data_IF_061591366651
#
_entry.id   IF_061591366651
#
_cell.length_a   1.000
_cell.length_b   1.000
_cell.length_c   1.000
_cell.angle_alpha   90.00
_cell.angle_beta   90.00
_cell.angle_gamma   90.00
#
_symmetry.space_group_name_H-M   'P 1'
#
loop_
_entity.id
_entity.type
_entity.pdbx_description
1 polymer ?
#
# COMPACT_ATOMS: atom_id res chain seq x y z
N UNK A 1 -14.64 33.80 -21.45
CA UNK A 1 -14.23 32.47 -22.04
C UNK A 1 -13.41 31.53 -20.99
N UNK A 2 -13.67 30.95 -20.11
CA UNK A 2 -12.90 29.65 -19.64
C UNK A 2 -12.22 29.09 -20.34
N UNK A 3 -11.06 29.28 -20.80
CA UNK A 3 -9.57 28.45 -21.28
C UNK A 3 -9.97 26.98 -20.62
N UNK A 4 -10.09 26.07 -21.73
CA UNK A 4 -9.64 24.80 -21.52
C UNK A 4 -8.62 24.05 -21.09
N UNK A 5 -8.54 24.72 -19.35
CA UNK A 5 -7.76 23.81 -19.27
C UNK A 5 -7.41 22.34 -19.01
N UNK A 6 -6.38 22.39 -19.43
CA UNK A 6 -5.88 20.82 -20.36
C UNK A 6 -5.86 19.67 -19.04
N UNK A 7 -6.76 19.57 -18.57
CA UNK A 7 -6.74 18.87 -17.04
C UNK A 7 -5.46 17.57 -16.93
N UNK A 8 -4.50 18.15 -16.29
CA UNK A 8 -3.44 17.31 -16.04
C UNK A 8 -3.46 15.74 -15.52
N UNK A 9 -3.01 14.88 -16.45
CA UNK A 9 -3.21 13.33 -16.51
C UNK A 9 -2.28 12.82 -16.59
N UNK A 10 -1.86 12.33 -15.24
CA UNK A 10 -0.45 11.27 -15.32
C UNK A 10 -0.31 9.79 -16.54
N UNK A 11 -1.66 9.36 -16.40
CA UNK A 11 -1.37 7.98 -17.66
C UNK A 11 -1.16 8.45 -18.99
N UNK A 12 -1.26 9.72 -19.42
CA UNK A 12 -0.88 10.62 -20.49
C UNK A 12 0.62 10.65 -20.73
N UNK A 13 1.34 11.35 -19.04
CA UNK A 13 2.56 11.28 -19.58
C UNK A 13 3.20 9.67 -19.76
N UNK A 14 2.67 8.96 -18.61
CA UNK A 14 3.20 7.39 -18.59
C UNK A 14 3.16 6.83 -20.06
N UNK A 15 2.18 6.83 -20.84
CA UNK A 15 2.11 6.62 -22.15
C UNK A 15 3.30 7.18 -23.12
N UNK A 16 3.47 8.49 -22.96
CA UNK A 16 4.59 9.36 -23.27
C UNK A 16 5.70 8.55 -22.86
N UNK A 17 5.85 8.27 -21.61
CA UNK A 17 6.94 7.98 -20.92
C UNK A 17 7.26 6.68 -21.79
N UNK A 18 6.57 5.41 -21.76
CA UNK A 18 6.69 4.07 -22.07
C UNK A 18 7.46 3.98 -23.43
N UNK A 19 7.03 4.61 -24.44
CA UNK A 19 7.94 4.12 -25.77
C UNK A 19 9.19 4.70 -25.37
N UNK A 20 9.50 6.21 -24.90
CA UNK A 20 11.28 6.48 -24.21
C UNK A 20 11.75 5.49 -24.05
N UNK A 21 11.31 4.73 -22.54
CA UNK A 21 11.96 3.78 -21.72
C UNK A 21 12.41 3.08 -22.60
N UNK A 22 11.39 2.29 -23.77
CA UNK A 22 12.14 1.24 -24.19
C UNK A 22 13.13 1.96 -25.35
N UNK A 23 13.20 2.76 -26.05
CA UNK A 23 14.11 3.40 -26.60
C UNK A 23 15.58 3.75 -26.02
N UNK A 24 15.32 3.86 -24.94
CA UNK A 24 16.33 3.93 -23.75
C UNK A 24 17.60 2.94 -23.55
N UNK A 25 16.46 2.01 -23.30
CA UNK A 25 16.81 0.48 -22.92
C UNK A 25 17.27 -0.20 -24.41
N UNK A 26 16.59 0.03 -25.02
CA UNK A 26 17.44 -0.64 -26.51
C UNK A 26 18.60 -0.22 -27.02
N UNK A 27 18.70 1.28 -26.78
CA UNK A 27 20.05 2.07 -27.22
C UNK A 27 21.22 1.45 -26.48
N UNK A 28 20.71 1.20 -24.67
CA UNK A 28 21.66 0.52 -23.82
C UNK A 28 22.01 -0.92 -24.00
N UNK A 29 21.43 -1.70 -24.74
CA UNK A 29 21.60 -3.05 -25.14
C UNK A 29 22.76 -3.11 -26.25
N UNK A 30 22.33 -2.05 -27.07
CA UNK A 30 23.44 -1.94 -28.52
C UNK A 30 24.60 -1.64 -28.22
N UNK A 31 24.22 -0.55 -27.05
CA UNK A 31 25.94 0.03 -26.80
C UNK A 31 26.84 -1.13 -26.22
N UNK A 32 26.09 -2.02 -25.04
CA UNK A 32 26.50 -3.16 -24.38
C UNK A 32 27.11 -4.50 -25.62
N UNK A 33 26.62 -4.17 -27.04
CA UNK A 33 26.87 -5.41 -27.62
C UNK A 33 27.98 -4.70 -28.35
N UNK A 34 27.95 -3.53 -28.82
CA UNK A 34 29.31 -3.14 -29.28
C UNK A 34 30.32 -2.76 -28.55
N UNK A 35 30.40 -2.51 -27.72
CA UNK A 35 31.39 -2.83 -26.50
C UNK A 35 32.09 -4.27 -26.32
N UNK A 36 31.41 -5.13 -26.07
CA UNK A 36 31.83 -6.81 -26.46
C UNK A 36 32.52 -7.06 -27.60
N UNK A 37 31.79 -6.40 -28.75
CA UNK A 37 33.17 -6.04 -30.09
C UNK A 37 33.98 -5.63 -30.10
N UNK A 38 34.09 -4.41 -29.41
CA UNK A 38 35.57 -3.61 -29.37
C UNK A 38 36.10 -4.47 -28.56
N UNK A 39 35.90 -5.10 -26.96
CA UNK A 39 37.00 -5.25 -26.40
C UNK A 39 37.65 -6.85 -27.33
N UNK A 40 36.76 -7.70 -27.91
CA UNK A 40 37.39 -8.73 -28.56
C UNK A 40 38.08 -8.27 -30.12
N UNK A 41 37.94 -7.60 -30.48
CA UNK A 41 38.72 -6.76 -31.41
C UNK A 41 39.90 -6.45 -31.23
N UNK A 42 39.66 -5.49 -30.44
CA UNK A 42 41.15 -4.84 -29.33
C UNK A 42 42.34 -6.22 -29.23
N UNK A 43 41.61 -7.38 -28.85
CA UNK A 43 42.61 -8.56 -28.00
C UNK A 43 42.53 -8.86 -29.56
N UNK A 44 42.47 -9.22 -30.61
CA UNK A 44 42.53 -9.60 -31.79
C UNK A 44 43.67 -9.36 -32.80
N UNK A 45 43.82 -7.71 -32.30
CA UNK A 45 44.56 -6.39 -33.46
C UNK A 45 43.41 -6.45 -34.45
N UNK A 46 42.13 -6.77 -34.72
CA UNK A 46 41.26 -6.14 -36.12
C UNK A 46 41.19 -5.03 -35.93
N UNK A 47 42.13 -3.87 -36.50
CA UNK A 47 41.96 -2.77 -36.82
C UNK A 47 40.56 -1.88 -36.83
N UNK A 48 40.44 -3.28 -38.11
CA UNK A 48 39.58 -2.06 -39.34
C UNK A 48 38.31 -2.52 -38.75
N UNK A 49 38.12 -3.95 -38.04
CA UNK A 49 36.12 -3.56 -37.47
C UNK A 49 35.94 -2.72 -36.10
N UNK A 50 37.57 -2.84 -35.09
CA UNK A 50 37.61 -2.41 -34.20
C UNK A 50 37.29 -0.40 -34.48
N UNK A 51 37.93 0.35 -35.46
CA UNK A 51 37.27 1.77 -35.83
C UNK A 51 36.36 1.71 -36.67
N UNK A 52 35.50 0.86 -37.33
CA UNK A 52 34.20 0.92 -37.19
C UNK A 52 32.97 0.94 -36.10
N UNK A 53 33.31 -0.18 -35.60
CA UNK A 53 32.66 -0.38 -34.03
C UNK A 53 32.47 0.50 -33.13
N UNK A 54 34.11 1.08 -33.11
CA UNK A 54 34.22 2.57 -31.68
C UNK A 54 33.72 3.25 -32.42
N UNK A 55 33.26 3.67 -33.98
CA UNK A 55 32.00 4.79 -34.74
C UNK A 55 31.11 4.63 -34.45
N UNK A 56 30.64 3.35 -34.98
CA UNK A 56 28.56 2.96 -34.54
C UNK A 56 28.37 2.96 -33.11
N UNK A 57 29.48 2.65 -31.87
CA UNK A 57 29.70 2.87 -30.78
C UNK A 57 29.22 4.49 -29.81
N UNK A 58 29.86 5.15 -30.93
CA UNK A 58 29.71 6.58 -30.88
C UNK A 58 28.48 7.31 -31.19
N UNK A 59 28.14 7.08 -32.54
CA UNK A 59 26.53 6.78 -32.78
C UNK A 59 25.81 6.70 -31.80
N UNK A 60 25.44 5.34 -31.46
CA UNK A 60 24.71 5.04 -30.67
C UNK A 60 24.40 5.73 -28.97
N UNK A 61 26.23 5.92 -28.43
CA UNK A 61 25.88 6.72 -27.34
C UNK A 61 25.26 8.15 -27.70
N UNK A 62 25.28 8.42 -28.93
CA UNK A 62 24.49 10.51 -29.51
C UNK A 62 22.57 9.97 -29.34
N UNK A 63 22.68 8.83 -29.93
CA UNK A 63 21.21 8.63 -29.94
C UNK A 63 20.29 8.12 -29.01
N UNK A 64 21.45 7.33 -27.58
CA UNK A 64 20.94 7.29 -26.21
C UNK A 64 20.74 8.71 -25.97
N UNK A 65 21.75 9.73 -25.54
CA UNK A 65 21.53 10.97 -25.33
C UNK A 65 20.91 11.70 -25.90
N UNK A 66 20.18 11.34 -26.82
CA UNK A 66 19.07 12.22 -27.52
C UNK A 66 17.84 11.83 -26.94
N UNK A 67 18.24 10.55 -26.23
CA UNK A 67 16.37 9.79 -26.26
C UNK A 67 16.17 10.08 -25.08
N UNK A 68 17.54 10.23 -24.25
CA UNK A 68 17.38 10.59 -22.14
C UNK A 68 17.14 12.19 -22.34
N UNK A 69 17.56 12.63 -22.93
CA UNK A 69 17.01 14.44 -23.51
C UNK A 69 15.39 14.77 -23.66
N UNK A 70 15.13 14.22 -24.63
CA UNK A 70 13.24 13.77 -24.89
C UNK A 70 12.72 13.27 -23.53
N UNK A 71 13.25 12.06 -23.08
CA UNK A 71 12.44 11.85 -21.78
C UNK A 71 12.14 12.30 -20.71
N UNK A 72 13.35 13.33 -20.35
CA UNK A 72 14.03 14.48 -19.53
C UNK A 72 13.13 15.77 -19.72
N UNK A 73 12.50 16.00 -20.78
CA UNK A 73 11.63 17.24 -21.33
C UNK A 73 10.49 16.39 -21.16
N UNK A 74 9.93 15.64 -21.53
CA UNK A 74 8.94 14.86 -21.73
C UNK A 74 8.38 15.31 -19.79
N UNK A 75 9.31 14.70 -18.40
CA UNK A 75 9.02 14.92 -17.49
C UNK A 75 9.73 16.56 -16.88
N UNK A 76 9.98 17.26 -17.77
CA UNK A 76 9.94 18.42 -17.25
C UNK A 76 8.78 19.42 -17.51
N UNK A 77 7.98 19.05 -18.70
CA UNK A 77 6.50 19.45 -18.91
C UNK A 77 5.43 19.03 -18.04
N UNK A 78 5.73 18.26 -17.23
CA UNK A 78 4.58 17.68 -16.29
C UNK A 78 5.10 18.90 -15.18
N UNK A 79 3.58 19.53 -14.49
CA UNK A 79 3.67 19.89 -13.02
C UNK A 79 3.25 19.26 -11.85
N UNK A 80 3.51 19.21 -11.18
CA UNK A 80 3.16 18.09 -9.98
C UNK A 80 2.94 18.60 -8.77
N UNK A 81 2.77 19.82 -8.87
CA UNK A 81 2.36 20.75 -8.04
C UNK A 81 0.85 21.03 -8.53
N UNK A 82 1.05 21.83 -9.57
CA UNK A 82 -0.50 21.87 -10.61
C UNK A 82 -1.66 20.38 -10.26
N UNK A 83 -1.00 19.52 -10.64
CA UNK A 83 -1.10 18.42 -10.51
C UNK A 83 -2.08 17.73 -8.88
N UNK A 84 -1.43 17.99 -8.19
CA UNK A 84 -2.06 18.21 -6.78
C UNK A 84 -3.15 18.89 -6.40
N UNK A 85 -2.46 20.28 -6.43
CA UNK A 85 -3.69 21.45 -6.10
C UNK A 85 -4.64 21.31 -7.05
N UNK A 86 -4.49 21.10 -8.57
CA UNK A 86 -6.01 21.06 -8.73
C UNK A 86 -6.65 20.33 -8.53
N UNK A 87 -6.39 19.23 -7.67
CA UNK A 87 -7.51 17.73 -7.39
C UNK A 87 -7.13 16.74 -8.51
N UNK A 88 -6.46 17.05 -9.85
CA UNK A 88 -6.41 16.07 -10.75
C UNK A 88 -5.94 14.76 -10.22
N UNK A 89 -4.89 14.31 -9.18
CA UNK A 89 -4.88 13.05 -8.88
C UNK A 89 -6.03 12.21 -8.19
N UNK A 90 -6.53 13.11 -7.40
CA UNK A 90 -7.76 12.55 -6.48
C UNK A 90 -8.49 11.79 -7.48
N UNK A 91 -8.95 12.82 -8.66
CA UNK A 91 -10.10 12.84 -9.36
C UNK A 91 -9.79 11.44 -10.10
N UNK A 92 -8.58 11.23 -10.50
CA UNK A 92 -7.85 10.31 -11.78
C UNK A 92 -7.67 8.82 -10.38
N UNK A 93 -7.83 9.15 -9.24
CA UNK A 93 -7.45 8.44 -8.00
C UNK A 93 -9.37 7.75 -8.10
N UNK A 94 -10.04 8.48 -7.78
CA UNK A 94 -11.38 7.71 -7.45
C UNK A 94 -12.14 7.31 -8.75
N UNK A 95 -11.59 7.61 -9.92
CA UNK A 95 -12.08 6.93 -11.11
C UNK A 95 -11.43 5.67 -11.22
N UNK A 96 -10.18 5.55 -10.94
CA UNK A 96 -9.37 3.99 -11.19
C UNK A 96 -10.08 3.26 -9.96
N UNK A 97 -10.32 3.77 -8.51
CA UNK A 97 -11.63 2.85 -7.84
C UNK A 97 -12.01 2.33 -8.28
N UNK A 98 -13.33 3.28 -9.29
CA UNK A 98 -14.41 3.18 -9.93
C UNK A 98 -14.21 1.69 -10.70
N UNK A 99 -13.25 2.19 -11.65
CA UNK A 99 -12.74 0.65 -12.86
C UNK A 99 -12.86 -0.54 -12.41
N UNK A 100 -11.76 -0.47 -11.16
CA UNK A 100 -11.19 -1.43 -10.32
C UNK A 100 -12.16 -2.10 -8.83
N UNK A 101 -13.59 -1.49 -9.17
CA UNK A 101 -14.25 -1.93 -7.97
C UNK A 101 -13.51 -1.70 -6.45
N UNK A 102 -12.70 -0.69 -6.40
CA UNK A 102 -12.59 -0.68 -4.60
C UNK A 102 -13.44 0.39 -4.37
N UNK A 103 -14.51 0.00 -3.58
CA UNK A 103 -15.34 0.99 -2.15
C UNK A 103 -14.35 1.86 -2.08
N UNK A 104 -14.50 3.22 -2.16
CA UNK A 104 -13.84 4.50 -1.30
C UNK A 104 -14.56 5.24 -0.81
N UNK A 105 -14.26 5.78 0.51
CA UNK A 105 -15.24 6.60 1.25
C UNK A 105 -14.10 7.95 1.81
N UNK A 106 -15.23 8.72 1.87
CA UNK A 106 -14.28 10.14 2.97
C UNK A 106 -14.22 11.21 1.63
N UNK A 107 -13.62 12.21 1.73
CA UNK A 107 -13.03 13.65 0.88
C UNK A 107 -11.84 13.81 1.14
N UNK A 108 -11.37 14.28 0.50
CA UNK A 108 -9.67 15.16 0.12
C UNK A 108 -9.49 15.93 1.60
N UNK A 109 -8.50 15.97 1.72
CA UNK A 109 -7.05 15.15 1.47
C UNK A 109 -7.59 13.52 2.15
N UNK A 110 -8.15 12.65 2.48
CA UNK A 110 -8.14 11.99 3.29
C UNK A 110 -9.47 10.68 2.40
N UNK A 111 -8.35 9.76 2.20
CA UNK A 111 -9.73 8.64 1.20
C UNK A 111 -9.56 7.00 2.35
N UNK A 112 -10.50 6.59 2.29
CA UNK A 112 -10.44 5.04 2.56
C UNK A 112 -11.24 4.24 1.86
N UNK A 113 -9.94 3.38 1.81
CA UNK A 113 -10.11 1.90 0.73
C UNK A 113 -10.40 0.94 1.40
N UNK A 114 -11.01 0.42 2.72
CA UNK A 114 -11.11 -0.69 3.42
C UNK A 114 -10.03 -1.70 3.47
N UNK A 115 -9.18 -1.99 4.32
CA UNK A 115 -8.20 -1.38 5.46
C UNK A 115 -7.60 -0.39 5.49
N UNK A 116 -7.22 0.03 4.32
CA UNK A 116 -6.24 1.03 3.89
C UNK A 116 -6.67 2.32 3.68
N UNK A 117 -5.92 3.37 4.15
CA UNK A 117 -6.41 5.02 4.06
C UNK A 117 -5.74 5.14 3.16
N UNK A 118 -5.82 6.52 2.26
CA UNK A 118 -5.08 7.58 1.37
C UNK A 118 -4.67 8.46 1.92
N UNK A 119 -3.88 9.35 1.89
CA UNK A 119 -3.86 10.79 1.89
C UNK A 119 -3.08 11.46 1.23
N UNK A 120 -3.81 12.31 0.61
CA UNK A 120 -2.41 13.20 -0.27
C UNK A 120 -2.02 14.36 0.65
N UNK A 121 -1.10 14.73 0.26
CA UNK A 121 0.00 16.10 1.29
C UNK A 121 0.16 17.11 -0.10
N UNK A 122 -0.76 17.96 -0.73
CA UNK A 122 -0.41 18.98 -1.59
C UNK A 122 0.78 19.95 -1.11
N UNK A 123 1.15 20.08 -0.36
CA UNK A 123 2.23 21.13 0.34
C UNK A 123 3.39 20.50 0.01
N UNK A 124 3.12 19.01 0.29
CA UNK A 124 4.57 18.23 -0.01
C UNK A 124 4.57 17.46 -1.54
N UNK A 125 3.52 17.35 -2.00
CA UNK A 125 3.42 16.96 -3.56
C UNK A 125 3.61 15.12 -3.26
N UNK A 126 3.19 14.36 -1.58
CA UNK A 126 3.28 13.59 -1.31
C UNK A 126 1.82 12.66 -1.17
N UNK A 127 1.80 11.47 -1.28
CA UNK A 127 1.05 10.38 -0.93
C UNK A 127 1.41 9.51 0.04
N UNK A 128 0.14 8.69 0.75
CA UNK A 128 0.48 8.28 2.22
C UNK A 128 -0.45 7.43 2.26
N UNK A 129 0.38 6.15 1.94
CA UNK A 129 -1.06 4.79 2.49
C UNK A 129 -0.74 4.35 3.49
N UNK A 130 -1.72 4.51 4.84
CA UNK A 130 -1.80 4.71 5.79
C UNK A 130 -1.00 6.10 6.50
N UNK A 131 0.45 4.96 7.06
CA UNK A 131 1.04 6.04 7.88
C UNK A 131 2.37 6.11 7.11
N UNK A 132 2.64 5.87 5.81
CA UNK A 132 3.69 5.23 4.73
C UNK A 132 3.95 6.07 3.72
N UNK A 133 4.52 6.84 3.46
CA UNK A 133 4.57 7.87 2.35
C UNK A 133 5.13 6.57 1.10
N UNK A 134 4.13 6.68 0.39
CA UNK A 134 4.46 6.11 -0.84
C UNK A 134 5.16 6.49 -2.06
N UNK A 135 5.91 6.33 -2.89
CA UNK A 135 6.25 7.40 -4.08
C UNK A 135 5.84 6.81 -5.41
N UNK A 136 4.32 7.24 -5.11
CA UNK A 136 3.76 6.75 -6.35
C UNK A 136 2.98 7.72 -7.20
N UNK A 137 3.33 8.77 -8.13
CA UNK A 137 2.36 10.08 -8.37
C UNK A 137 1.18 8.94 -9.82
N UNK A 138 1.08 7.94 -9.95
CA UNK A 138 0.32 7.29 -10.59
C UNK A 138 -0.89 6.72 -10.25
N UNK A 139 -2.27 6.60 -10.31
CA UNK A 139 -3.13 7.02 -9.56
C UNK A 139 -3.78 5.30 -9.77
N UNK A 140 -3.98 4.98 -10.71
CA UNK A 140 -4.17 3.45 -11.65
C UNK A 140 -3.05 2.45 -10.51
N UNK A 141 -1.71 2.72 -10.63
CA UNK A 141 -0.87 1.85 -9.87
C UNK A 141 -0.85 1.89 -8.06
N UNK A 142 -1.61 3.04 -7.82
CA UNK A 142 -1.93 3.20 -6.27
C UNK A 142 -3.00 2.29 -5.79
N UNK A 143 -3.87 2.82 -6.58
CA UNK A 143 -5.57 1.72 -6.62
C UNK A 143 -4.69 0.24 -7.03
N UNK A 144 -4.38 0.21 -7.94
CA UNK A 144 -3.89 -1.68 -8.23
C UNK A 144 -2.88 -2.10 -6.15
N UNK A 145 -2.54 -1.60 -5.96
CA UNK A 145 -1.58 -1.92 -5.02
C UNK A 145 -3.11 -2.50 -3.66
N UNK A 146 -3.74 -1.47 -3.54
CA UNK A 146 -5.06 -1.19 -2.57
C UNK A 146 -5.58 -2.95 -2.90
N UNK A 147 -6.01 -2.77 -4.50
CA UNK A 147 -6.90 -3.67 -4.84
C UNK A 147 -6.47 -5.08 -4.49
N UNK A 148 -4.96 -5.48 -4.86
CA UNK A 148 -4.27 -6.38 -4.44
C UNK A 148 -3.56 -7.10 -3.10
N UNK A 149 -3.94 -5.44 -2.02
CA UNK A 149 -3.54 -5.94 -0.86
C UNK A 149 -5.10 -6.66 -0.33
N UNK A 150 -6.44 -5.79 -0.72
CA UNK A 150 -7.66 -6.77 -0.16
C UNK A 150 -7.68 -7.89 -0.71
N UNK A 151 -7.74 -8.35 -1.99
CA UNK A 151 -7.50 -9.53 -2.41
C UNK A 151 -6.97 -10.41 -1.31
N UNK A 152 -5.56 -10.24 -1.28
CA UNK A 152 -5.07 -11.08 -0.08
C UNK A 152 -5.93 -11.39 1.22
N UNK A 153 -6.03 -10.14 1.66
CA UNK A 153 -6.54 -10.57 2.46
C UNK A 153 -8.27 -11.04 2.58
N UNK A 154 -9.14 -11.09 1.84
CA UNK A 154 -10.08 -11.76 1.11
C UNK A 154 -9.98 -13.66 0.96
N UNK A 155 -8.77 -13.47 0.46
CA UNK A 155 -8.39 -15.08 0.10
C UNK A 155 -7.94 -15.62 1.28
N UNK A 156 -7.68 -15.14 2.45
CA UNK A 156 -7.03 -15.50 3.79
C UNK A 156 -7.68 -16.31 4.00
N UNK A 157 -7.57 -17.62 4.92
CA UNK A 157 -8.75 -18.63 5.73
C UNK A 157 -8.89 -17.50 6.94
N UNK A 158 -10.29 -17.72 7.63
CA UNK A 158 -11.06 -17.13 8.44
C UNK A 158 -11.63 -18.10 9.37
N UNK A 159 -11.37 -18.15 10.79
CA UNK A 159 -11.96 -19.17 11.79
C UNK A 159 -12.28 -17.70 12.61
N UNK A 160 -13.43 -17.41 13.01
CA UNK A 160 -13.79 -16.33 14.17
C UNK A 160 -13.61 -16.89 15.16
N UNK A 161 -13.76 -17.95 15.75
CA UNK A 161 -13.58 -18.77 16.88
C UNK A 161 -11.92 -18.91 17.19
N UNK A 162 -11.50 -19.65 16.11
CA UNK A 162 -10.26 -19.69 16.39
C UNK A 162 -9.45 -17.94 16.55
N UNK A 163 -9.89 -17.43 15.89
CA UNK A 163 -9.40 -15.88 16.09
C UNK A 163 -9.19 -15.35 17.45
N UNK A 164 -10.66 -15.54 17.68
CA UNK A 164 -11.30 -14.66 19.20
C UNK A 164 -10.21 -15.66 20.31
N UNK A 165 -10.10 -17.03 20.27
CA UNK A 165 -9.02 -17.72 21.25
C UNK A 165 -7.81 -17.45 21.05
N UNK A 166 -7.29 -16.73 19.88
CA UNK A 166 -5.59 -16.44 19.89
C UNK A 166 -5.65 -15.15 20.62
N UNK A 167 -6.99 -14.49 20.52
CA UNK A 167 -6.52 -12.98 20.66
C UNK A 167 -6.83 -13.08 22.40
N UNK A 168 -7.89 -13.73 22.98
CA UNK A 168 -7.76 -14.23 24.20
C UNK A 168 -6.03 -14.80 24.95
N UNK A 169 -5.85 -15.65 24.20
CA UNK A 169 -4.13 -16.08 24.57
C UNK A 169 -2.95 -14.67 24.88
N UNK A 170 -3.62 -13.94 23.82
CA UNK A 170 -2.51 -12.25 23.70
C UNK A 170 -2.99 -11.35 24.61
N UNK A 171 -4.42 -11.59 24.65
CA UNK A 171 -4.69 -10.85 26.51
C UNK A 171 -4.18 -10.91 27.43
N UNK A 172 -4.11 -12.37 27.99
CA UNK A 172 -3.51 -13.21 29.11
C UNK A 172 -1.89 -12.95 28.89
N UNK A 173 -1.10 -12.57 28.36
CA UNK A 173 0.12 -12.50 27.96
C UNK A 173 0.51 -10.59 28.62
N UNK A 174 -0.58 -9.97 27.60
CA UNK A 174 -0.21 -8.76 27.86
C UNK A 174 -0.78 -8.16 29.67
N UNK A 175 -1.91 -8.91 29.89
CA UNK A 175 -2.23 -8.23 31.44
C UNK A 175 -1.01 -9.09 31.99
N UNK A 176 -0.69 -9.96 32.26
CA UNK A 176 0.53 -10.36 32.53
C UNK A 176 2.04 -9.50 32.53
N UNK A 177 2.48 -8.67 31.48
CA UNK A 177 3.04 -8.38 30.82
C UNK A 177 3.02 -6.99 31.81
N UNK A 178 1.80 -6.30 31.29
CA UNK A 178 1.87 -4.73 31.56
C UNK A 178 1.16 -4.92 32.77
N UNK A 179 1.08 -5.80 33.97
CA UNK A 179 0.85 -5.93 35.52
C UNK A 179 -0.35 -5.22 35.56
N UNK A 180 -1.39 -5.84 34.70
CA UNK A 180 -2.85 -5.08 34.78
C UNK A 180 -3.80 -6.66 35.21
N UNK A 181 -4.46 -5.91 35.82
CA UNK A 181 -5.67 -7.21 36.70
C UNK A 181 -6.39 -8.14 35.61
N UNK A 182 -7.30 -9.33 35.92
CA UNK A 182 -7.56 -9.80 34.92
C UNK A 182 -9.33 -9.09 34.59
N UNK A 183 -10.06 -9.04 33.58
CA UNK A 183 -10.96 -8.76 33.03
C UNK A 183 -10.70 -6.82 32.89
N UNK A 184 -9.23 -6.27 32.89
CA UNK A 184 -9.17 -4.78 32.74
C UNK A 184 -9.28 -4.69 30.91
N UNK A 185 -9.60 -3.80 30.95
CA UNK A 185 -9.87 -3.39 29.51
C UNK A 185 -8.89 -3.38 28.79
N UNK A 186 -7.83 -3.77 27.61
CA UNK A 186 -6.69 -3.60 27.05
C UNK A 186 -7.06 -3.16 25.37
N UNK A 187 -6.18 -1.94 25.34
CA UNK A 187 -6.51 -1.32 23.94
C UNK A 187 -5.62 -2.62 22.85
N UNK A 188 -6.35 -2.40 21.73
CA UNK A 188 -6.39 -2.95 20.75
C UNK A 188 -5.00 -3.09 19.85
N UNK A 189 -4.79 -1.74 19.92
CA UNK A 189 -3.30 -1.39 19.67
C UNK A 189 -2.41 -1.71 20.25
N UNK A 190 -2.46 -1.99 21.42
CA UNK A 190 -1.21 -2.82 22.66
C UNK A 190 -1.07 -4.19 22.27
N UNK A 191 -2.34 -4.95 22.18
CA UNK A 191 -2.68 -6.08 21.77
C UNK A 191 -2.16 -6.83 20.93
N UNK A 192 -2.30 -6.03 19.59
CA UNK A 192 -1.36 -6.14 18.24
C UNK A 192 -0.03 -6.38 18.65
N UNK A 193 0.22 -6.13 19.59
CA UNK A 193 2.28 -6.13 19.77
C UNK A 193 1.98 -7.36 20.65
N UNK A 194 1.27 -7.86 21.08
CA UNK A 194 1.71 -9.65 21.50
C UNK A 194 1.07 -10.41 20.97
N UNK A 195 0.00 -10.26 19.64
CA UNK A 195 -0.32 -10.79 18.56
C UNK A 195 0.52 -11.26 17.43
N UNK A 196 1.10 -10.28 17.20
CA UNK A 196 1.44 -10.30 15.72
C UNK A 196 3.48 -10.94 15.98
N UNK A 197 4.11 -11.19 17.21
CA UNK A 197 4.91 -12.31 17.21
C UNK A 197 4.58 -13.80 17.46
N UNK A 198 3.36 -13.95 17.21
CA UNK A 198 2.74 -15.66 17.63
C UNK A 198 3.05 -15.97 16.30
N UNK A 199 3.49 -17.56 16.46
CA UNK A 199 3.73 -18.18 15.38
C UNK A 199 2.67 -17.85 13.83
N UNK A 200 1.19 -18.06 14.13
CA UNK A 200 0.35 -17.66 13.28
C UNK A 200 0.64 -16.65 11.98
N UNK A 201 0.56 -15.96 13.00
CA UNK A 201 0.99 -13.94 12.73
C UNK A 201 2.28 -13.61 12.12
N UNK A 202 3.57 -14.41 12.22
CA UNK A 202 4.74 -13.96 12.00
C UNK A 202 5.28 -13.24 10.95
N UNK A 203 4.69 -13.57 9.71
CA UNK A 203 4.73 -13.37 8.52
C UNK A 203 3.65 -12.52 7.88
N UNK A 204 3.82 -10.98 7.98
CA UNK A 204 3.09 -10.30 6.77
C UNK A 204 1.79 -9.98 7.58
N UNK A 205 1.64 -10.44 8.30
CA UNK A 205 0.90 -9.94 9.49
C UNK A 205 0.94 -7.89 10.11
N UNK A 206 0.14 -7.51 9.40
CA UNK A 206 0.38 -5.81 9.58
C UNK A 206 -0.60 -5.33 10.06
N UNK A 207 -1.18 -3.92 10.50
CA UNK A 207 -2.15 -3.32 11.17
C UNK A 207 -3.33 -3.36 10.76
N UNK A 208 -3.26 -3.40 9.17
CA UNK A 208 -4.47 -3.60 8.46
C UNK A 208 -5.11 -5.16 8.51
N UNK A 209 -4.03 -6.21 8.25
CA UNK A 209 -4.56 -7.30 8.23
C UNK A 209 -5.35 -7.57 9.53
N UNK A 210 -4.42 -7.00 10.83
CA UNK A 210 -5.46 -7.12 12.13
C UNK A 210 -6.81 -6.28 12.10
N UNK A 211 -7.16 -4.82 12.01
CA UNK A 211 -8.52 -4.53 11.45
C UNK A 211 -9.15 -4.96 10.06
N UNK A 212 -8.57 -5.84 9.41
CA UNK A 212 -9.52 -6.58 8.65
C UNK A 212 -10.02 -8.15 9.40
N UNK A 213 -8.93 -8.41 10.27
CA UNK A 213 -9.65 -9.72 11.30
C UNK A 213 -10.79 -9.33 12.36
N UNK A 214 -10.35 -8.88 13.13
CA UNK A 214 -11.17 -7.53 13.90
C UNK A 214 -12.46 -8.00 13.53
N UNK A 215 -12.85 -6.80 11.62
CA UNK A 215 -14.37 -6.85 11.09
C UNK A 215 -14.54 -7.85 11.48
N UNK A 216 -14.24 -8.51 10.47
CA UNK A 216 -14.48 -10.36 10.03
C UNK A 216 -14.97 -10.89 11.38
N UNK A 217 -14.01 -10.96 12.47
CA UNK A 217 -14.68 -11.24 14.03
C UNK A 217 -15.86 -10.43 14.53
N UNK A 218 -16.48 -9.02 14.48
CA UNK A 218 -16.89 -8.22 14.68
C UNK A 218 -18.36 -8.76 14.40
N UNK A 219 -17.53 -8.66 12.62
CA UNK A 219 -19.07 -9.34 11.62
C UNK A 219 -20.07 -10.79 12.13
N UNK A 220 -19.02 -11.34 12.67
CA UNK A 220 -19.55 -12.92 13.03
C UNK A 220 -20.42 -13.06 14.03
N UNK A 221 -20.76 -11.96 15.00
CA UNK A 221 -21.04 -12.10 16.35
C UNK A 221 -20.25 -12.80 17.15
N UNK A 222 -19.77 -13.59 16.78
CA UNK A 222 -18.80 -14.73 17.94
C UNK A 222 -18.13 -13.69 19.21
N UNK A 223 -18.55 -14.19 20.31
CA UNK A 223 -18.39 -13.11 21.55
C UNK A 223 -17.84 -13.89 22.91
N UNK A 224 -17.15 -15.30 22.19
CA UNK A 224 -17.00 -16.16 23.27
C UNK A 224 -15.65 -16.74 22.31
N UNK A 225 -14.70 -17.54 23.25
CA UNK A 225 -13.64 -18.21 22.49
C UNK A 225 -13.85 -20.19 22.84
N UNK A 226 -13.01 -20.65 22.50
CA UNK A 226 -13.10 -22.01 22.58
C UNK A 226 -13.00 -22.60 23.86
N UNK A 227 -12.55 -22.10 24.37
CA UNK A 227 -12.52 -22.14 26.12
C UNK A 227 -13.85 -21.67 27.11
N UNK A 228 -14.97 -20.81 26.64
CA UNK A 228 -16.24 -20.46 27.47
C UNK A 228 -15.73 -18.98 27.52
N UNK A 229 -14.49 -18.21 27.84
CA UNK A 229 -14.26 -17.16 28.30
C UNK A 229 -15.07 -16.01 27.22
N UNK A 230 -15.98 -15.17 27.46
CA UNK A 230 -16.54 -14.12 26.63
C UNK A 230 -15.85 -12.84 26.72
N UNK A 231 -15.97 -12.28 25.49
CA UNK A 231 -14.97 -11.26 24.86
C UNK A 231 -15.91 -10.54 24.74
N UNK A 232 -15.55 -8.62 25.13
CA UNK A 232 -16.08 -7.62 24.97
C UNK A 232 -15.51 -6.13 24.81
N UNK A 233 -15.74 -5.73 23.14
CA UNK A 233 -15.12 -4.64 23.12
C UNK A 233 -15.66 -3.50 23.73
N UNK A 234 -14.72 -2.37 23.68
CA UNK A 234 -15.02 -1.02 24.60
C UNK A 234 -15.04 0.19 23.54
N UNK A 235 -15.48 0.94 24.31
CA UNK A 235 -14.81 2.30 23.19
C UNK A 235 -13.97 3.26 23.97
N UNK A 236 -13.34 3.87 23.49
CA UNK A 236 -12.40 5.08 23.53
C UNK A 236 -13.01 6.93 23.17
N UNK A 237 -12.91 7.59 24.07
CA UNK A 237 -12.53 8.94 23.94
C UNK A 237 -11.67 9.75 22.64
N UNK A 238 -10.42 8.91 23.12
CA UNK A 238 -9.19 9.33 22.30
C UNK A 238 -8.90 8.37 20.89
N UNK A 239 -9.59 8.59 19.71
CA UNK A 239 -9.77 8.76 19.02
C UNK A 239 -8.60 7.45 17.63
N UNK A 240 -7.43 8.32 18.16
CA UNK A 240 -5.80 7.95 17.88
C UNK A 240 -5.59 6.55 18.36
N UNK A 241 -6.53 6.14 19.41
CA UNK A 241 -6.50 4.80 20.14
C UNK A 241 -7.73 3.51 19.80
N UNK A 242 -8.16 3.90 18.85
CA UNK A 242 -9.21 3.20 17.84
C UNK A 242 -8.63 3.04 16.44
N UNK A 243 -9.43 1.11 16.21
CA UNK A 243 -8.97 0.60 15.43
C UNK A 243 -10.09 0.90 14.87
N UNK A 244 -10.20 1.35 13.45
CA UNK A 244 -11.59 1.25 12.85
C UNK A 244 -11.51 0.28 11.72
N UNK A 245 -12.85 -0.27 12.11
CA UNK A 245 -13.28 -1.29 11.16
C UNK A 245 -15.04 -0.92 10.45
N UNK A 246 -15.13 -1.83 9.65
CA UNK A 246 -16.87 -1.50 8.77
C UNK A 246 -17.68 -2.64 9.48
N UNK A 247 -19.04 -2.81 9.87
CA UNK A 247 -19.82 -3.27 10.00
C UNK A 247 -20.65 -3.97 8.69
N UNK A 248 -21.17 -5.21 9.23
CA UNK A 248 -21.52 -5.45 8.27
C UNK A 248 -22.47 -4.78 7.10
N UNK A 249 -23.23 -3.48 7.49
CA UNK A 249 -24.02 -2.86 6.58
C UNK A 249 -22.88 -1.72 5.51
N UNK A 250 -21.72 -1.70 6.24
CA UNK A 250 -20.48 -0.92 5.39
C UNK A 250 -20.38 0.25 6.71
N UNK A 251 -20.78 0.34 7.80
CA UNK A 251 -20.90 1.29 8.55
C UNK A 251 -19.99 1.39 9.55
N UNK A 252 -18.76 2.75 9.83
CA UNK A 252 -17.96 2.85 10.25
C UNK A 252 -18.17 2.30 11.86
N UNK A 253 -17.14 1.64 12.74
CA UNK A 253 -17.13 1.68 13.87
C UNK A 253 -15.44 1.88 14.72
N UNK A 254 -15.89 2.37 15.49
CA UNK A 254 -14.12 2.79 16.13
C UNK A 254 -14.42 1.58 17.95
N UNK A 255 -13.03 0.54 17.66
CA UNK A 255 -12.56 -0.28 18.13
C UNK A 255 -11.84 -0.03 19.07
N UNK A 256 -11.86 0.34 20.34
CA UNK A 256 -10.78 1.06 21.20
C UNK A 256 -10.22 -0.26 21.98
N UNK A 257 -10.73 -0.82 22.58
CA UNK A 257 -10.50 -1.82 23.70
C UNK A 257 -10.82 -3.09 23.70
N UNK A 258 -10.45 -4.30 24.13
CA UNK A 258 -11.22 -5.44 24.26
C UNK A 258 -10.91 -5.85 25.91
N UNK A 259 -11.55 -6.80 26.70
CA UNK A 259 -11.32 -7.69 27.46
C UNK A 259 -12.34 -8.79 27.79
N UNK A 260 -11.78 -9.95 27.82
CA UNK A 260 -12.02 -11.52 28.30
C UNK A 260 -12.74 -11.99 29.78
N UNK A 261 -13.12 -12.31 30.18
CA UNK A 261 -13.78 -12.68 31.24
C UNK A 261 -14.66 -14.04 31.16
N UNK A 262 -14.57 -14.44 32.67
CA UNK A 262 -15.72 -15.77 32.64
C UNK A 262 -16.89 -15.43 33.20
N UNK A 263 -18.13 -16.17 32.88
CA UNK A 263 -19.02 -16.35 33.26
C UNK A 263 -19.20 -16.78 34.52
N UNK A 264 -19.53 -15.67 35.37
CA UNK A 264 -19.61 -16.58 36.52
C UNK A 264 -20.63 -17.52 36.78
N UNK A 265 -22.06 -17.71 35.91
CA UNK A 265 -22.65 -18.89 35.92
C UNK A 265 -22.16 -19.84 35.52
N UNK A 266 -20.98 -20.44 34.79
CA UNK A 266 -20.42 -21.08 33.92
C UNK A 266 -19.67 -22.19 35.38
N UNK A 267 -19.65 -21.73 36.54
CA UNK A 267 -18.89 -22.80 37.49
C UNK A 267 -20.27 -23.80 38.03
N UNK A 268 -21.31 -23.99 37.92
CA UNK A 268 -22.27 -24.68 38.60
C UNK A 268 -22.22 -26.50 37.70
#
# INVERSE_FOLDING_TARGET
MRGNEEKMNYENLYQTLQPQEKSVKDGLSSLQKLFKAVLRETESGDIKSLSRDIGSMADAALALSSALEEMKDSLGSFDTKAYFESGDFAAQMLAACEEKGVDVRGDFPVYEMFPYRVRLDTENQDVYLDRKKVQCMRPQSLVSTVQTGQEKLNKASFNALTFASELADAYELAVLKLKKNPGADLYLTSLYKFLAPMSRFRKDYDQQSFAFDLARLYISGINETKNGKKLQFGPSRNSNKCIRILDADGKEVFLATIRFYQDPASEI
#
